data_IF_876601667299
#
_entry.id   IF_876601667299
#
_cell.length_a   1.000
_cell.length_b   1.000
_cell.length_c   1.000
_cell.angle_alpha   90.00
_cell.angle_beta   90.00
_cell.angle_gamma   90.00
#
_symmetry.space_group_name_H-M   'P 1'
#
loop_
_entity.id
_entity.type
_entity.pdbx_description
1 polymer ?
#
# COMPACT_ATOMS: atom_id res chain seq x y z
N UNK A 1 -52.06 11.68 -9.73
CA UNK A 1 -52.04 10.84 -8.79
C UNK A 1 -51.13 11.33 -7.99
N UNK A 2 -51.80 10.65 -6.52
CA UNK A 2 -51.58 11.81 -5.32
C UNK A 2 -50.32 11.85 -4.43
N UNK A 3 -50.27 12.36 -3.68
CA UNK A 3 -48.83 12.15 -2.87
C UNK A 3 -49.16 12.00 -1.25
N UNK A 4 -48.58 11.63 -0.61
CA UNK A 4 -48.56 11.44 0.68
C UNK A 4 -49.39 10.46 1.90
N UNK A 5 -49.13 9.92 3.01
CA UNK A 5 -48.76 10.87 3.33
C UNK A 5 -47.23 9.91 4.44
N UNK A 6 -46.48 10.28 5.31
CA UNK A 6 -45.41 9.97 5.85
C UNK A 6 -45.89 9.51 7.64
N UNK A 7 -45.85 8.56 7.72
CA UNK A 7 -46.02 7.99 9.40
C UNK A 7 -44.68 7.72 10.25
N UNK A 8 -44.88 8.74 10.96
CA UNK A 8 -43.87 8.81 11.88
C UNK A 8 -44.45 7.95 13.07
N UNK A 9 -43.77 6.46 13.55
CA UNK A 9 -44.08 5.61 14.75
C UNK A 9 -42.60 5.74 15.28
N UNK A 10 -42.63 6.58 16.64
CA UNK A 10 -41.41 6.39 17.54
C UNK A 10 -41.30 4.68 17.51
N UNK A 11 -39.85 4.24 17.56
CA UNK A 11 -39.64 3.43 17.35
C UNK A 11 -39.12 3.49 18.86
N UNK A 12 -40.08 2.46 19.44
CA UNK A 12 -39.05 2.05 20.54
C UNK A 12 -37.57 1.87 21.26
N UNK A 13 -36.99 2.19 21.89
CA UNK A 13 -35.80 1.60 22.23
C UNK A 13 -35.51 0.33 22.39
N UNK A 14 -36.56 -0.86 22.45
CA UNK A 14 -36.58 -2.41 22.60
C UNK A 14 -36.35 -2.89 21.10
N UNK A 15 -36.82 -2.17 20.49
CA UNK A 15 -36.65 -2.81 19.07
C UNK A 15 -35.49 -2.95 18.17
N UNK A 16 -34.44 -2.56 18.60
CA UNK A 16 -33.30 -2.11 17.67
C UNK A 16 -31.48 -3.27 18.13
N UNK A 17 -32.16 -4.77 18.70
CA UNK A 17 -31.44 -5.44 19.01
C UNK A 17 -30.84 -6.51 17.69
N UNK A 18 -31.71 -6.71 16.56
CA UNK A 18 -31.31 -7.46 15.67
C UNK A 18 -31.68 -7.13 14.26
N UNK A 19 -30.72 -6.21 14.07
CA UNK A 19 -30.37 -5.94 12.46
C UNK A 19 -29.25 -6.74 12.28
N UNK A 20 -29.95 -8.17 11.24
CA UNK A 20 -28.52 -8.79 11.14
C UNK A 20 -27.68 -8.45 9.93
N UNK A 21 -26.31 -8.25 10.34
CA UNK A 21 -25.50 -8.07 9.69
C UNK A 21 -25.38 -8.81 8.39
N UNK A 22 -25.89 -7.88 7.09
CA UNK A 22 -25.60 -7.79 5.92
C UNK A 22 -24.62 -8.07 5.35
N UNK A 23 -23.77 -9.11 5.88
CA UNK A 23 -22.13 -8.73 4.45
C UNK A 23 -21.97 -9.35 2.85
N UNK A 24 -22.83 -7.91 2.44
CA UNK A 24 -22.20 -8.26 1.06
C UNK A 24 -21.02 -8.40 0.46
N UNK A 25 -20.99 -9.74 0.55
CA UNK A 25 -19.64 -10.07 -0.36
C UNK A 25 -19.85 -9.81 -2.16
N UNK A 26 -19.13 -8.55 -1.89
CA UNK A 26 -18.39 -8.06 -3.69
C UNK A 26 -17.71 -9.10 -4.53
N UNK A 27 -17.94 -9.89 -5.11
CA UNK A 27 -17.20 -11.07 -5.76
C UNK A 27 -16.37 -10.25 -6.52
N UNK A 28 -15.03 -10.45 -5.63
CA UNK A 28 -13.78 -10.09 -6.48
C UNK A 28 -13.78 -10.84 -7.92
N UNK A 29 -13.87 -10.24 -8.45
CA UNK A 29 -13.00 -10.66 -10.16
C UNK A 29 -12.17 -11.48 -10.18
N UNK A 30 -11.81 -12.87 -10.17
CA UNK A 30 -10.55 -13.33 -9.61
C UNK A 30 -9.79 -13.39 -10.59
N UNK A 31 -9.27 -12.12 -10.88
CA UNK A 31 -7.86 -11.18 -11.83
C UNK A 31 -6.63 -11.06 -11.07
N UNK A 32 -5.74 -11.77 -11.39
CA UNK A 32 -4.35 -11.81 -10.94
C UNK A 32 -3.81 -10.18 -11.62
N UNK A 33 -3.23 -9.77 -10.74
CA UNK A 33 -2.69 -8.35 -10.27
C UNK A 33 -1.52 -8.58 -10.17
N UNK A 34 -0.69 -7.58 -10.84
CA UNK A 34 0.84 -6.97 -10.43
C UNK A 34 0.47 -5.59 -9.53
N UNK A 35 0.45 -6.03 -8.30
CA UNK A 35 0.79 -5.42 -7.54
C UNK A 35 2.12 -4.49 -7.23
N UNK A 36 3.18 -3.14 -7.23
CA UNK A 36 3.51 -2.31 -6.11
C UNK A 36 3.51 -1.71 -5.15
N UNK A 37 4.37 -3.05 -4.06
CA UNK A 37 4.13 -1.90 -2.66
C UNK A 37 5.15 -2.02 -2.64
N UNK A 38 5.24 -0.32 -1.80
CA UNK A 38 6.08 0.63 -1.90
C UNK A 38 6.11 0.91 -0.07
N UNK A 39 7.11 0.69 0.65
CA UNK A 39 7.24 0.66 2.00
C UNK A 39 8.37 1.49 2.70
N UNK A 40 8.69 1.95 3.55
CA UNK A 40 10.33 2.26 4.34
C UNK A 40 10.41 1.29 5.38
N UNK A 41 9.29 0.63 5.45
CA UNK A 41 9.77 -1.03 6.83
C UNK A 41 9.07 -2.22 6.58
N UNK A 42 9.72 -2.99 6.92
CA UNK A 42 9.50 -4.26 6.31
C UNK A 42 9.63 -5.16 7.37
N UNK A 43 9.73 -6.72 7.19
CA UNK A 43 10.31 -7.58 7.84
C UNK A 43 11.39 -7.94 7.18
N UNK A 44 12.88 -8.06 8.29
CA UNK A 44 12.38 -8.41 9.78
C UNK A 44 12.52 -7.72 10.72
N UNK A 45 12.26 -5.58 10.75
CA UNK A 45 11.91 -4.93 11.32
C UNK A 45 10.20 -5.73 12.37
N UNK A 46 10.71 -5.23 13.67
CA UNK A 46 9.85 -5.58 14.53
C UNK A 46 8.42 -4.40 14.73
N UNK A 47 8.34 -3.47 13.76
CA UNK A 47 7.17 -2.57 13.67
C UNK A 47 6.17 -2.78 13.47
N UNK A 48 4.73 -2.40 14.09
CA UNK A 48 3.60 -2.49 13.29
C UNK A 48 3.10 -2.62 11.79
N UNK A 49 3.84 -1.24 10.99
CA UNK A 49 3.89 -1.08 9.70
C UNK A 49 4.02 -2.42 8.98
N UNK A 50 5.53 -2.69 9.69
CA UNK A 50 6.67 -3.64 8.68
C UNK A 50 5.35 -5.11 9.46
N UNK A 51 5.19 -5.30 10.10
CA UNK A 51 4.09 -6.58 10.49
C UNK A 51 2.64 -6.59 10.15
N UNK A 52 1.96 -5.51 9.75
CA UNK A 52 0.87 -5.23 9.04
C UNK A 52 1.08 -5.70 7.81
N UNK A 53 2.24 -4.77 7.26
CA UNK A 53 2.87 -4.86 5.68
C UNK A 53 3.11 -6.14 4.95
N UNK A 54 3.95 -7.15 6.04
CA UNK A 54 4.24 -7.97 5.64
C UNK A 54 3.16 -9.30 5.66
N UNK A 55 1.65 -8.76 6.47
CA UNK A 55 0.23 -9.94 6.17
C UNK A 55 -0.50 -9.56 4.86
N UNK A 56 -0.41 -7.93 4.98
CA UNK A 56 -0.93 -7.78 3.65
C UNK A 56 -0.16 -8.34 2.33
N UNK A 57 0.94 -8.28 2.14
CA UNK A 57 1.58 -9.17 1.48
C UNK A 57 1.94 -10.56 1.38
N UNK A 58 1.58 -11.07 1.85
CA UNK A 58 1.18 -12.56 2.17
C UNK A 58 -0.12 -12.91 1.55
N UNK A 59 -0.89 -12.43 2.21
CA UNK A 59 -2.29 -12.68 1.74
C UNK A 59 -2.74 -12.19 0.02
N UNK A 60 -1.90 -11.08 -0.25
CA UNK A 60 -2.22 -11.19 -1.79
C UNK A 60 -1.34 -11.94 -2.78
N UNK A 61 -0.37 -12.40 -2.00
CA UNK A 61 0.52 -14.07 -2.62
C UNK A 61 -0.37 -15.11 -2.64
N UNK A 62 -1.18 -15.27 -1.49
CA UNK A 62 -2.33 -16.23 -1.66
C UNK A 62 -3.16 -16.28 -2.58
N UNK A 63 -3.87 -14.95 -2.66
CA UNK A 63 -4.80 -14.65 -3.49
C UNK A 63 -4.39 -14.79 -5.44
N UNK A 64 -3.31 -15.23 -5.17
CA UNK A 64 -3.14 -15.29 -6.62
C UNK A 64 -1.84 -14.05 -7.48
N UNK A 65 -2.31 -13.49 -6.31
CA UNK A 65 -1.50 -11.77 -7.14
C UNK A 65 0.27 -11.68 -7.66
N UNK A 66 0.56 -10.68 -8.05
CA UNK A 66 2.29 -10.81 -7.98
C UNK A 66 2.75 -9.33 -7.48
N UNK A 67 3.54 -9.44 -6.64
CA UNK A 67 4.27 -8.25 -5.90
C UNK A 67 5.34 -7.87 -6.16
N UNK A 68 5.68 -6.64 -6.41
CA UNK A 68 6.88 -6.09 -6.69
C UNK A 68 7.32 -5.34 -5.22
N UNK A 69 7.64 -5.84 -4.00
CA UNK A 69 8.27 -4.87 -2.82
C UNK A 69 9.45 -4.04 -3.08
N UNK A 70 8.88 -2.97 -3.05
CA UNK A 70 9.98 -1.73 -3.07
C UNK A 70 10.37 -1.27 -1.46
N UNK A 71 11.38 -1.47 -0.76
CA UNK A 71 11.58 -1.14 0.60
C UNK A 71 13.49 -0.75 0.28
N UNK A 72 13.46 0.39 1.55
CA UNK A 72 14.72 0.84 1.50
C UNK A 72 15.64 -0.71 2.10
N UNK A 73 17.42 -0.48 1.88
CA UNK A 73 18.15 -1.34 1.97
C UNK A 73 18.30 -1.06 4.09
N UNK A 74 18.04 -2.36 4.57
CA UNK A 74 18.41 -2.39 6.03
C UNK A 74 19.78 -2.36 6.98
N UNK A 75 20.62 -2.95 5.51
CA UNK A 75 21.71 -3.39 6.17
C UNK A 75 22.88 -3.92 4.55
N UNK A 76 24.09 -4.11 5.23
CA UNK A 76 24.83 -4.27 4.06
C UNK A 76 24.96 -5.63 3.94
N UNK A 77 24.47 -6.76 4.84
CA UNK A 77 24.00 -8.26 4.21
C UNK A 77 22.60 -8.28 4.10
N UNK A 78 22.12 -7.35 3.25
CA UNK A 78 20.32 -7.26 2.84
C UNK A 78 20.61 -7.34 1.54
N UNK A 79 19.54 -8.60 1.50
CA UNK A 79 19.69 -9.44 -0.04
C UNK A 79 18.34 -9.25 -0.01
N UNK A 80 18.25 -9.00 -1.65
CA UNK A 80 16.45 -9.09 -2.42
C UNK A 80 15.97 -10.12 -2.17
N UNK A 81 14.68 -10.37 -1.45
CA UNK A 81 14.23 -11.85 -2.26
C UNK A 81 13.75 -12.02 -3.14
N UNK A 82 13.55 -13.25 -3.98
CA UNK A 82 13.02 -13.39 -5.36
C UNK A 82 12.89 -14.59 -5.52
N UNK A 83 11.08 -14.68 -5.61
CA UNK A 83 10.22 -16.23 -5.46
C UNK A 83 9.45 -15.82 -7.15
N UNK A 84 8.62 -16.48 -7.14
CA UNK A 84 8.11 -16.92 -8.59
C UNK A 84 6.75 -15.61 -8.95
N UNK A 85 6.08 -15.01 -7.88
CA UNK A 85 5.54 -14.09 -7.80
C UNK A 85 5.63 -13.13 -6.77
N UNK A 86 7.23 -13.17 -6.55
CA UNK A 86 7.00 -11.95 -5.14
C UNK A 86 9.01 -11.77 -5.47
N UNK A 87 9.29 -10.20 -5.78
CA UNK A 87 10.03 -9.81 -6.21
C UNK A 87 10.84 -8.18 -5.22
N UNK A 88 11.75 -8.40 -4.30
CA UNK A 88 12.19 -7.67 -3.88
C UNK A 88 13.44 -6.45 -4.39
N UNK A 89 12.91 -5.03 -4.36
CA UNK A 89 13.70 -4.03 -5.11
C UNK A 89 14.10 -3.28 -4.00
N UNK A 90 15.42 -3.45 -3.69
CA UNK A 90 16.37 -2.24 -2.50
C UNK A 90 16.25 -1.33 -2.94
N UNK A 91 15.83 -0.14 -2.26
CA UNK A 91 15.95 1.36 -2.45
C UNK A 91 17.32 1.54 -2.02
N UNK A 92 18.48 2.01 -2.83
CA UNK A 92 19.56 2.51 -2.34
C UNK A 92 19.02 3.67 -1.58
N UNK A 93 19.54 3.95 -0.29
CA UNK A 93 19.67 5.28 0.14
C UNK A 93 20.67 5.99 -0.21
N UNK A 94 20.72 7.01 -1.17
CA UNK A 94 21.56 7.88 -1.30
C UNK A 94 22.14 8.62 -0.17
N UNK A 95 23.32 8.58 0.40
CA UNK A 95 24.04 9.76 1.13
C UNK A 95 24.07 11.32 0.37
N UNK A 96 23.30 12.19 0.96
CA UNK A 96 23.30 13.64 0.37
C UNK A 96 24.51 14.35 0.74
N UNK A 97 25.26 14.48 0.30
CA UNK A 97 26.77 15.44 0.86
C UNK A 97 26.15 16.86 1.17
N UNK A 98 26.18 17.37 1.90
CA UNK A 98 26.54 18.57 2.43
C UNK A 98 24.86 19.70 2.61
N UNK A 99 23.88 18.69 2.98
CA UNK A 99 22.69 18.81 3.65
C UNK A 99 21.99 17.68 4.47
N UNK A 100 22.47 17.99 6.05
CA UNK A 100 21.61 17.05 6.81
C UNK A 100 20.83 16.61 7.24
N UNK A 101 19.28 18.21 7.12
CA UNK A 101 18.44 18.63 7.33
C UNK A 101 17.15 18.50 6.07
N UNK A 102 17.42 18.61 5.09
CA UNK A 102 16.54 18.67 4.26
C UNK A 102 16.75 17.17 3.12
N UNK A 103 15.88 16.08 3.71
CA UNK A 103 16.13 14.93 2.89
C UNK A 103 14.62 15.26 1.72
N UNK A 104 14.76 16.07 0.79
CA UNK A 104 13.84 15.77 -0.26
C UNK A 104 14.02 14.28 -1.20
N UNK A 105 13.41 13.45 -1.35
CA UNK A 105 12.98 12.21 -2.49
C UNK A 105 13.08 12.16 -4.04
N UNK A 106 14.21 12.83 -4.05
CA UNK A 106 14.65 12.66 -6.17
C UNK A 106 15.56 11.97 -6.19
N UNK A 107 16.29 10.78 -5.55
CA UNK A 107 16.74 9.71 -6.53
C UNK A 107 15.97 8.33 -6.52
N UNK A 108 15.04 8.44 -6.22
CA UNK A 108 14.42 6.88 -5.93
C UNK A 108 12.93 6.67 -7.05
N UNK A 109 13.08 8.07 -7.50
CA UNK A 109 11.33 8.49 -8.46
C UNK A 109 12.35 8.12 -9.79
N UNK A 110 13.34 8.27 -10.24
CA UNK A 110 13.96 7.77 -11.27
C UNK A 110 14.13 6.47 -11.87
N UNK A 111 14.61 5.57 -10.32
CA UNK A 111 14.72 4.42 -10.81
C UNK A 111 13.20 3.77 -10.78
N UNK A 112 12.76 4.04 -9.76
CA UNK A 112 10.89 3.71 -9.52
C UNK A 112 10.36 3.91 -11.57
N UNK A 113 10.79 4.80 -11.72
CA UNK A 113 10.42 5.50 -13.04
C UNK A 113 10.77 4.27 -14.37
N UNK A 114 12.12 3.84 -14.46
CA UNK A 114 12.94 2.95 -14.77
C UNK A 114 12.23 1.75 -14.84
N UNK A 115 11.71 0.93 -13.83
CA UNK A 115 11.49 -0.23 -12.75
C UNK A 115 10.05 -0.24 -13.96
N UNK A 116 8.97 0.51 -13.63
CA UNK A 116 8.27 0.21 -13.38
C UNK A 116 7.67 1.13 -15.05
N UNK A 117 8.72 1.47 -16.06
CA UNK A 117 8.37 1.46 -17.54
C UNK A 117 8.23 -0.18 -18.07
N UNK A 118 9.56 -1.03 -17.18
CA UNK A 118 9.85 -2.13 -17.96
C UNK A 118 8.98 -3.13 -17.47
N UNK A 119 8.76 -3.01 -16.14
CA UNK A 119 8.15 -3.88 -15.20
C UNK A 119 6.46 -3.44 -14.80
N UNK A 120 5.50 -2.63 -15.54
CA UNK A 120 4.34 -2.07 -15.31
C UNK A 120 3.61 -2.77 -14.25
N UNK A 121 3.38 -2.10 -12.91
CA UNK A 121 1.84 -2.51 -12.11
C UNK A 121 0.58 -2.33 -12.64
N UNK A 122 -0.39 -2.67 -11.96
CA UNK A 122 -1.83 -2.62 -12.75
C UNK A 122 -1.88 -1.25 -11.61
N UNK A 123 -1.11 -1.61 -10.05
CA UNK A 123 -1.80 -0.38 -9.23
C UNK A 123 -0.41 -0.45 -8.03
N UNK A 124 -0.13 0.67 -7.73
CA UNK A 124 0.77 1.09 -6.54
C UNK A 124 0.06 0.70 -5.56
N UNK A 125 0.26 0.02 -4.52
CA UNK A 125 -0.04 -0.02 -2.94
C UNK A 125 1.23 0.68 -2.23
N UNK A 126 0.70 2.26 -1.53
CA UNK A 126 2.20 3.30 -1.07
C UNK A 126 1.86 3.46 0.34
N UNK A 127 2.44 2.69 1.15
CA UNK A 127 1.91 2.02 2.58
C UNK A 127 2.60 3.46 3.48
N UNK A 128 3.56 4.51 2.81
CA UNK A 128 4.80 5.69 3.65
C UNK A 128 4.44 6.60 2.76
N UNK A 129 4.28 7.80 3.51
CA UNK A 129 5.04 9.10 3.27
C UNK A 129 5.95 9.94 3.26
N UNK A 130 6.87 9.06 3.89
CA UNK A 130 8.48 9.27 3.56
C UNK A 130 8.82 9.51 2.26
N UNK A 131 10.23 9.86 2.09
CA UNK A 131 10.86 10.09 0.82
C UNK A 131 10.56 9.09 -0.15
N UNK A 132 11.03 8.04 -0.05
CA UNK A 132 10.35 6.91 -1.05
C UNK A 132 8.73 6.71 -1.07
N UNK A 133 8.27 6.97 -0.39
CA UNK A 133 6.18 6.87 -0.82
C UNK A 133 6.41 8.26 -1.77
N UNK A 134 6.57 9.42 -1.20
CA UNK A 134 6.15 10.46 -2.58
C UNK A 134 7.23 10.48 -3.86
N UNK A 135 8.70 9.61 -3.80
CA UNK A 135 9.17 8.81 -4.98
C UNK A 135 8.41 8.20 -5.80
N UNK A 136 7.59 7.20 -5.19
CA UNK A 136 6.97 6.49 -5.93
C UNK A 136 5.51 6.75 -6.40
N UNK A 137 4.67 7.66 -5.64
CA UNK A 137 3.63 8.55 -5.88
C UNK A 137 4.30 9.44 -7.24
N UNK A 138 4.95 9.85 -7.09
CA UNK A 138 5.54 10.89 -8.34
C UNK A 138 5.60 10.24 -9.81
N UNK A 139 6.18 8.76 -9.58
CA UNK A 139 6.68 8.37 -10.57
C UNK A 139 5.30 7.26 -11.02
N UNK A 140 4.06 7.06 -10.10
CA UNK A 140 2.72 6.34 -10.43
C UNK A 140 2.32 7.48 -11.11
N UNK A 141 1.66 8.75 -11.11
CA UNK A 141 1.31 9.53 -11.59
C UNK A 141 1.94 10.06 -12.82
N UNK A 142 3.21 10.41 -13.10
CA UNK A 142 3.88 10.25 -14.19
C UNK A 142 3.64 9.31 -15.24
N UNK A 143 3.57 7.80 -14.64
CA UNK A 143 3.45 6.94 -15.57
C UNK A 143 1.64 6.57 -15.77
N UNK A 144 1.04 7.59 -14.88
CA UNK A 144 -0.65 6.93 -15.03
C UNK A 144 -1.29 5.12 -14.48
N UNK A 145 -0.27 5.28 -13.52
CA UNK A 145 -0.86 3.99 -12.46
C UNK A 145 -1.55 4.47 -11.35
N UNK A 146 -2.75 3.60 -11.50
CA UNK A 146 -3.69 3.08 -10.19
C UNK A 146 -2.74 3.03 -8.99
N UNK A 147 -2.87 4.17 -8.27
CA UNK A 147 -2.40 4.11 -6.57
C UNK A 147 -3.72 4.33 -5.44
N UNK A 148 -3.40 3.53 -4.50
CA UNK A 148 -3.41 3.14 -3.15
C UNK A 148 -2.60 3.84 -2.31
N UNK A 149 -2.75 4.80 -1.53
CA UNK A 149 -2.14 5.50 -0.34
C UNK A 149 -2.51 5.47 0.88
N UNK A 150 -1.52 4.56 1.38
CA UNK A 150 -1.85 4.16 3.19
C UNK A 150 -1.44 5.14 4.21
N UNK A 151 -1.96 5.43 4.85
CA UNK A 151 -1.20 6.58 6.04
C UNK A 151 -1.35 6.01 7.71
N UNK A 152 -0.37 5.35 8.69
CA UNK A 152 0.15 4.85 9.17
C UNK A 152 0.23 6.16 10.14
N UNK A 153 -0.52 6.75 11.33
CA UNK A 153 -1.01 8.23 12.20
C UNK A 153 0.05 7.70 13.53
N UNK A 154 0.14 6.49 13.88
CA UNK A 154 0.92 6.45 15.41
C UNK A 154 2.50 6.31 14.98
N UNK A 155 3.62 7.35 15.49
CA UNK A 155 4.40 7.57 15.82
C UNK A 155 4.65 7.70 17.14
N UNK A 156 4.64 6.96 17.97
CA UNK A 156 4.75 6.96 19.30
C UNK A 156 6.40 7.38 19.58
N UNK A 157 6.53 8.51 19.67
CA UNK A 157 7.76 9.46 20.48
C UNK A 157 8.11 8.74 21.97
#
# INVERSE_FOLDING_TARGET
MAFMPLSCRSASIAAMEQTPLSLEQFSQAKRQLRVAVVTETYPPEINGVAMTTGRLVAGMLDLGHIITLVRPRQGADDAPAREPRFEEVLARGIPIPKYSHLKMGLPAQNVLRKLWATRRPDLGQIITERPLGWSALAAARKLRIASITEFQTNFHS
#
